data_IF_182911743364
#
_entry.id   IF_182911743364
#
_cell.length_a   1.000
_cell.length_b   1.000
_cell.length_c   1.000
_cell.angle_alpha   90.00
_cell.angle_beta   90.00
_cell.angle_gamma   90.00
#
_symmetry.space_group_name_H-M   'P 1'
#
loop_
_entity.id
_entity.type
_entity.pdbx_description
1 polymer ?
#
# COMPACT_ATOMS: atom_id res chain seq x y z
N UNK A 1 0.74 12.36 9.26
CA UNK A 1 -0.22 12.16 9.89
C UNK A 1 0.34 10.74 10.54
N UNK A 2 -0.16 9.87 12.00
CA UNK A 2 0.25 9.06 12.55
C UNK A 2 -0.30 7.80 12.64
N UNK A 3 0.53 7.02 11.62
CA UNK A 3 -0.19 5.28 11.22
C UNK A 3 -0.22 4.20 12.56
N UNK A 4 1.02 5.11 13.37
CA UNK A 4 1.20 3.97 14.41
C UNK A 4 0.61 3.86 15.57
N UNK A 5 -0.40 5.48 15.99
CA UNK A 5 -1.26 5.70 16.46
C UNK A 5 -2.92 5.43 16.19
N UNK A 6 -3.00 5.20 14.94
CA UNK A 6 -4.52 4.43 14.08
C UNK A 6 -4.32 3.24 14.68
N UNK A 7 -3.62 2.42 14.55
CA UNK A 7 -2.71 1.07 14.67
C UNK A 7 -3.60 0.69 16.18
N UNK A 8 -2.89 1.48 17.51
CA UNK A 8 -3.13 1.59 18.55
C UNK A 8 -4.54 1.80 19.11
N UNK A 9 -5.05 3.25 18.53
CA UNK A 9 -6.32 2.92 18.62
C UNK A 9 -7.36 1.76 18.20
N UNK A 10 -7.02 1.46 16.96
CA UNK A 10 -7.93 0.62 16.65
C UNK A 10 -7.38 -0.62 17.34
N UNK A 11 -6.44 -1.51 17.71
CA UNK A 11 -6.13 -2.19 18.33
C UNK A 11 -6.87 -2.51 20.11
N UNK A 12 -7.49 -1.02 20.78
CA UNK A 12 -7.78 -0.55 22.10
C UNK A 12 -8.65 -1.38 21.85
N UNK A 13 -10.58 -0.55 20.68
CA UNK A 13 -11.32 -0.45 20.47
C UNK A 13 -11.97 -1.80 19.55
N UNK A 14 -10.57 -2.80 19.68
CA UNK A 14 -11.05 -4.22 19.07
C UNK A 14 -11.62 -4.96 20.62
N UNK A 15 -12.93 -5.43 19.82
CA UNK A 15 -13.12 -6.39 21.54
C UNK A 15 -12.58 -7.47 21.66
N UNK A 16 -12.11 -8.44 22.60
CA UNK A 16 -11.70 -9.72 22.75
C UNK A 16 -12.30 -10.43 21.87
N UNK A 17 -11.21 -11.56 21.22
CA UNK A 17 -12.17 -12.12 19.99
C UNK A 17 -12.33 -11.56 19.05
N UNK A 18 -12.40 -9.86 18.60
CA UNK A 18 -12.86 -9.66 17.62
C UNK A 18 -11.28 -9.81 16.69
N UNK A 19 -11.88 -9.78 15.08
CA UNK A 19 -10.83 -9.50 14.18
C UNK A 19 -11.12 -8.28 13.52
N UNK A 20 -9.74 -7.45 13.48
CA UNK A 20 -9.23 -6.65 12.44
C UNK A 20 -9.12 -6.61 11.22
N UNK A 21 -9.77 -6.27 10.41
CA UNK A 21 -9.03 -6.71 8.49
C UNK A 21 -8.53 -5.72 7.98
N UNK A 22 -7.07 -5.43 7.11
CA UNK A 22 -6.86 -3.90 6.92
C UNK A 22 -6.44 -4.57 5.44
N UNK A 23 -7.18 -3.81 4.25
CA UNK A 23 -6.79 -4.19 2.37
C UNK A 23 -6.53 -3.18 2.11
N UNK A 24 -5.23 -2.95 1.95
CA UNK A 24 -4.22 -1.99 1.15
C UNK A 24 -3.04 -2.29 0.38
N UNK A 25 -1.98 -1.59 -0.12
CA UNK A 25 -1.45 -1.59 -1.31
C UNK A 25 -0.12 -0.66 -0.78
N UNK A 26 0.85 -0.79 -1.93
CA UNK A 26 1.80 0.63 -2.18
C UNK A 26 2.03 1.07 -2.92
N UNK A 27 0.71 1.88 -3.00
CA UNK A 27 -0.14 2.80 -3.60
C UNK A 27 1.02 3.77 -4.30
N UNK A 28 2.00 4.61 -3.31
CA UNK A 28 2.56 5.55 -3.46
C UNK A 28 4.07 5.58 -3.07
N UNK A 29 4.52 4.45 -3.22
CA UNK A 29 5.79 3.54 -2.56
C UNK A 29 6.85 3.88 -3.71
N UNK A 30 6.37 3.79 -5.24
CA UNK A 30 7.16 4.25 -6.51
C UNK A 30 7.80 5.85 -6.07
N UNK A 31 7.27 6.69 -5.67
CA UNK A 31 7.84 7.69 -4.96
C UNK A 31 9.68 7.33 -4.30
N UNK A 32 9.43 6.13 -3.37
CA UNK A 32 10.71 6.46 -2.59
C UNK A 32 11.40 5.26 -2.85
N UNK A 33 10.95 3.82 -3.19
CA UNK A 33 11.68 2.59 -3.58
C UNK A 33 11.77 2.59 -5.57
N UNK A 34 12.70 2.25 -5.38
CA UNK A 34 13.54 1.93 -7.07
C UNK A 34 12.69 0.89 -7.61
N UNK A 35 12.48 0.25 -7.65
CA UNK A 35 12.16 -1.54 -7.82
C UNK A 35 10.49 -1.27 -8.35
N UNK A 36 9.93 -0.43 -7.71
CA UNK A 36 8.50 0.08 -7.64
C UNK A 36 8.35 1.08 -8.37
N UNK A 37 9.47 2.14 -8.50
CA UNK A 37 9.43 3.07 -9.75
C UNK A 37 9.34 3.11 -10.90
N UNK A 38 10.77 1.54 -11.13
CA UNK A 38 10.31 0.81 -12.48
C UNK A 38 8.71 0.17 -12.73
N UNK A 39 8.35 -0.63 -11.53
CA UNK A 39 7.49 -1.29 -12.01
C UNK A 39 6.18 -0.02 -12.33
N UNK A 40 6.28 1.34 -11.88
CA UNK A 40 5.26 2.21 -12.01
C UNK A 40 5.36 2.61 -13.78
N UNK A 41 6.33 3.02 -14.01
CA UNK A 41 6.93 3.46 -15.43
C UNK A 41 7.03 2.53 -16.22
N UNK A 42 7.03 1.09 -16.19
CA UNK A 42 6.90 0.03 -17.09
C UNK A 42 5.48 0.14 -17.71
N UNK A 43 4.48 0.07 -16.59
CA UNK A 43 3.03 -0.17 -16.43
C UNK A 43 2.73 1.19 -16.91
N UNK A 44 3.25 2.35 -16.75
CA UNK A 44 2.59 3.52 -17.87
C UNK A 44 2.61 3.24 -18.98
N UNK A 45 4.03 3.21 -19.59
CA UNK A 45 4.62 2.73 -21.00
C UNK A 45 3.66 1.69 -21.50
N UNK A 46 3.37 0.73 -21.11
CA UNK A 46 2.07 -0.78 -21.55
C UNK A 46 0.99 0.08 -21.38
N UNK A 47 0.28 0.79 -20.81
CA UNK A 47 -0.57 1.61 -20.64
C UNK A 47 -1.32 2.54 -21.98
N UNK A 48 0.08 3.32 -22.27
CA UNK A 48 -0.37 4.06 -23.26
C UNK A 48 0.40 3.65 -24.11
N UNK A 49 1.09 2.65 -24.61
CA UNK A 49 0.89 1.49 -25.82
C UNK A 49 -0.66 0.99 -26.24
N UNK A 50 -1.54 0.20 -25.06
CA UNK A 50 -2.35 0.03 -25.35
C UNK A 50 -3.90 1.08 -25.52
N UNK A 51 -3.47 2.31 -24.90
CA UNK A 51 -4.92 3.36 -24.93
C UNK A 51 -4.38 4.61 -25.67
N UNK A 52 -2.79 4.40 -26.67
CA UNK A 52 -2.57 5.59 -27.34
C UNK A 52 -2.08 6.80 -26.10
N UNK A 53 -2.61 7.44 -25.17
CA UNK A 53 -2.21 8.42 -24.37
C UNK A 53 -2.19 7.57 -22.58
N UNK A 54 -1.34 7.54 -21.97
CA UNK A 54 -0.70 7.60 -20.43
C UNK A 54 -0.93 9.31 -19.45
N UNK A 55 -1.77 9.22 -18.51
CA UNK A 55 -1.82 10.28 -17.78
C UNK A 55 -0.56 11.12 -17.61
N UNK A 56 -0.02 11.96 -17.54
CA UNK A 56 1.17 12.91 -16.72
C UNK A 56 1.20 12.62 -15.52
N UNK A 57 2.19 12.75 -14.67
CA UNK A 57 2.46 12.39 -13.43
C UNK A 57 1.67 13.73 -12.73
N UNK A 58 0.61 13.02 -11.71
CA UNK A 58 -0.08 13.76 -11.12
C UNK A 58 -1.43 13.85 -11.54
N UNK A 59 -1.58 13.98 -13.09
CA UNK A 59 -2.84 14.15 -13.68
C UNK A 59 -4.12 13.27 -13.45
N UNK A 60 -3.54 11.70 -13.29
CA UNK A 60 -4.23 10.43 -12.84
C UNK A 60 -5.21 10.14 -13.58
N UNK A 61 -6.39 9.52 -13.11
CA UNK A 61 -7.42 8.97 -14.06
C UNK A 61 -8.52 10.43 -13.21
N UNK A 62 -9.62 11.05 -14.27
CA UNK A 62 -10.49 11.46 -13.79
C UNK A 62 -11.55 11.65 -12.91
N UNK A 63 -11.89 10.13 -13.34
CA UNK A 63 -12.66 9.25 -12.58
C UNK A 63 -12.49 8.49 -11.53
N UNK A 64 -11.37 8.59 -11.01
CA UNK A 64 -10.94 7.59 -9.85
C UNK A 64 -10.71 8.23 -8.52
N UNK A 65 -10.98 9.57 -8.32
CA UNK A 65 -10.66 10.01 -7.03
C UNK A 65 -11.72 11.28 -6.52
N UNK A 66 -13.28 10.58 -6.94
CA UNK A 66 -14.27 11.23 -6.75
C UNK A 66 -14.46 13.03 -6.53
N UNK A 67 -13.52 13.23 -8.12
CA UNK A 67 -13.75 15.34 -7.67
C UNK A 67 -12.87 15.86 -7.44
N UNK A 68 -11.77 14.69 -6.65
CA UNK A 68 -10.44 15.35 -6.02
C UNK A 68 -9.44 15.79 -7.14
N UNK A 69 -8.60 17.03 -7.12
CA UNK A 69 -7.59 16.91 -8.44
C UNK A 69 -6.51 16.37 -7.66
N UNK A 70 -6.59 15.08 -8.50
CA UNK A 70 -5.43 14.04 -8.44
C UNK A 70 -3.93 14.90 -8.19
N UNK A 71 -3.41 15.96 -8.69
CA UNK A 71 -2.31 16.23 -8.72
C UNK A 71 -2.25 16.74 -7.13
N UNK A 72 -3.01 17.67 -6.47
CA UNK A 72 -3.22 17.92 -4.75
C UNK A 72 -2.96 16.69 -4.00
N UNK A 73 -3.86 14.86 -4.48
CA UNK A 73 -3.33 14.10 -4.23
C UNK A 73 -1.96 13.59 -3.97
N UNK A 74 -0.98 14.28 -5.20
CA UNK A 74 -0.11 13.27 -5.53
C UNK A 74 0.92 13.87 -4.71
N UNK A 75 1.02 15.30 -5.10
CA UNK A 75 2.17 15.97 -4.36
C UNK A 75 1.62 16.13 -3.01
N UNK A 76 0.52 15.55 -1.79
CA UNK A 76 0.29 15.24 -0.53
C UNK A 76 0.63 13.96 -0.09
N UNK A 77 0.66 12.46 -0.91
CA UNK A 77 1.09 11.86 -0.78
C UNK A 77 2.90 11.78 -0.52
N UNK A 78 3.47 12.42 -0.98
CA UNK A 78 4.86 12.52 -0.44
C UNK A 78 5.22 12.48 0.29
N UNK A 79 4.06 13.44 1.37
CA UNK A 79 4.65 13.66 2.78
C UNK A 79 3.74 12.68 3.59
N UNK A 80 2.95 11.65 2.92
CA UNK A 80 2.33 10.93 4.02
C UNK A 80 3.67 9.13 4.11
N UNK A 81 3.68 9.26 5.27
CA UNK A 81 5.09 8.17 6.23
C UNK A 81 4.68 6.68 5.54
N UNK A 82 3.42 6.38 5.08
CA UNK A 82 3.23 5.34 4.76
C UNK A 82 4.12 4.81 3.15
N UNK A 83 4.00 6.76 2.49
CA UNK A 83 4.75 5.99 1.39
C UNK A 83 6.43 5.48 1.22
N UNK A 84 6.53 5.87 2.07
CA UNK A 84 8.07 5.45 2.60
C UNK A 84 8.59 3.68 2.85
N UNK A 85 7.75 3.14 3.31
CA UNK A 85 7.63 1.87 3.76
C UNK A 85 6.79 0.64 2.83
N UNK A 86 7.79 -0.61 2.62
CA UNK A 86 7.83 -1.56 2.17
C UNK A 86 6.44 -1.98 3.16
N UNK A 87 5.46 -2.35 2.22
CA UNK A 87 3.55 -2.93 3.05
C UNK A 87 3.89 -4.26 2.22
N UNK A 88 3.16 -5.08 2.91
CA UNK A 88 2.81 -5.09 4.54
C UNK A 88 3.75 -5.48 5.34
N UNK A 89 5.29 -5.91 4.79
CA UNK A 89 6.08 -5.85 6.01
C UNK A 89 6.15 -4.70 7.21
N UNK A 90 6.38 -3.29 6.86
CA UNK A 90 6.12 -2.44 7.78
C UNK A 90 4.95 -2.88 8.64
N UNK A 91 3.79 -3.13 7.99
CA UNK A 91 2.91 -3.22 8.97
C UNK A 91 2.79 -4.34 10.08
N UNK A 92 3.35 -5.48 9.81
CA UNK A 92 3.59 -7.05 10.31
C UNK A 92 4.68 -6.41 11.38
N UNK A 93 5.59 -5.56 11.56
CA UNK A 93 6.51 -5.51 12.40
C UNK A 93 5.79 -4.41 13.12
N UNK A 94 5.47 -3.36 12.75
CA UNK A 94 4.30 -2.26 13.63
C UNK A 94 3.32 -2.92 14.62
N UNK A 95 2.78 -4.15 14.15
CA UNK A 95 1.77 -4.72 14.86
C UNK A 95 2.52 -5.43 15.81
N UNK A 96 3.46 -5.93 15.49
CA UNK A 96 4.04 -6.92 16.38
C UNK A 96 4.85 -6.10 17.79
N UNK A 97 4.94 -4.95 17.31
CA UNK A 97 5.95 -3.86 18.11
C UNK A 97 4.41 -3.82 19.34
N UNK A 98 3.67 -3.39 18.88
CA UNK A 98 2.24 -3.16 19.38
C UNK A 98 1.50 -4.54 20.28
N UNK A 99 1.92 -5.28 20.40
CA UNK A 99 1.62 -6.45 21.12
C UNK A 99 1.35 -7.98 20.46
N UNK A 100 0.80 -7.42 18.87
CA UNK A 100 -0.19 -8.28 18.76
C UNK A 100 0.78 -9.59 17.85
N UNK A 101 0.31 -10.89 18.73
CA UNK A 101 0.81 -11.81 18.60
C UNK A 101 0.42 -12.48 17.28
N UNK A 102 -0.46 -12.50 16.63
CA UNK A 102 -0.51 -13.70 15.20
C UNK A 102 -1.26 -12.39 14.12
N UNK A 103 -1.02 -12.21 13.11
CA UNK A 103 -1.10 -11.54 12.28
C UNK A 103 -0.66 -12.66 10.79
N UNK A 104 -1.76 -12.60 10.19
CA UNK A 104 -2.56 -13.71 8.87
C UNK A 104 -2.30 -12.69 7.91
N UNK A 105 -1.42 -12.60 6.77
CA UNK A 105 -1.31 -11.97 5.74
C UNK A 105 -1.24 -12.64 4.30
N UNK A 106 -2.24 -12.17 3.68
CA UNK A 106 -2.93 -12.57 2.33
C UNK A 106 -2.44 -11.49 1.10
N UNK A 107 -1.48 -11.55 0.47
CA UNK A 107 -0.46 -10.81 -0.62
C UNK A 107 -0.90 -11.11 -2.46
N UNK A 108 -1.85 -10.44 -3.00
CA UNK A 108 -1.48 -10.52 -4.38
C UNK A 108 -0.82 -9.94 -4.93
N UNK A 109 0.50 -10.55 -5.03
CA UNK A 109 1.63 -10.58 -6.04
C UNK A 109 1.49 -10.63 -7.35
N UNK A 110 1.04 -10.04 -8.20
CA UNK A 110 0.56 -10.49 -9.85
C UNK A 110 1.63 -10.25 -10.61
N UNK A 111 2.19 -8.66 -10.17
CA UNK A 111 3.43 -8.04 -11.03
C UNK A 111 4.54 -8.43 -10.76
N UNK A 112 5.32 -9.00 -12.02
CA UNK A 112 6.39 -8.85 -12.12
C UNK A 112 7.73 -8.19 -11.71
N UNK A 113 8.46 -8.43 -10.56
CA UNK A 113 9.61 -7.19 -10.58
C UNK A 113 10.22 -6.83 -12.09
N UNK A 114 10.41 -5.17 -11.98
CA UNK A 114 11.37 -5.10 -13.13
C UNK A 114 12.84 -5.27 -13.19
N UNK A 115 13.14 -6.59 -12.33
CA UNK A 115 14.59 -6.42 -12.43
C UNK A 115 14.60 -8.73 -13.45
N UNK A 116 13.51 -8.63 -13.74
CA UNK A 116 13.67 -10.10 -14.60
C UNK A 116 14.11 -11.25 -14.03
N UNK A 117 14.17 -11.06 -12.59
CA UNK A 117 14.60 -12.22 -11.56
C UNK A 117 13.78 -13.39 -11.40
N UNK A 118 12.45 -13.50 -11.99
CA UNK A 118 11.13 -14.24 -11.62
C UNK A 118 10.49 -14.41 -10.38
N UNK A 119 11.07 -13.30 -9.78
CA UNK A 119 9.90 -12.68 -8.53
C UNK A 119 9.02 -11.75 -8.92
N UNK A 120 7.52 -12.12 -8.52
CA UNK A 120 6.94 -10.88 -8.27
C UNK A 120 6.51 -9.67 -6.96
N UNK A 121 6.51 -8.56 -7.32
CA UNK A 121 6.08 -7.61 -6.13
C UNK A 121 4.64 -7.75 -5.79
N UNK A 122 4.12 -7.24 -4.38
CA UNK A 122 3.03 -7.15 -4.06
C UNK A 122 2.33 -5.91 -4.76
N UNK A 123 1.26 -6.20 -5.19
CA UNK A 123 0.26 -5.10 -6.03
C UNK A 123 -0.50 -4.92 -4.42
N UNK A 124 -1.34 -5.74 -4.01
CA UNK A 124 -2.20 -5.69 -2.86
C UNK A 124 -1.90 -6.84 -1.82
N UNK A 125 -2.23 -6.25 -0.39
CA UNK A 125 -2.67 -7.24 0.39
C UNK A 125 -4.18 -7.04 1.34
N UNK A 126 -4.01 -8.34 2.57
CA UNK A 126 -4.73 -8.22 3.84
C UNK A 126 -4.37 -8.81 4.28
N UNK A 127 -4.49 -8.41 5.80
CA UNK A 127 -4.21 -8.04 7.33
C UNK A 127 -5.17 -8.91 7.91
N UNK A 128 -5.19 -9.78 8.54
CA UNK A 128 -6.15 -10.42 9.61
C UNK A 128 -5.57 -10.79 10.89
N UNK A 129 -6.10 -9.37 11.77
CA UNK A 129 -5.46 -9.58 12.99
C UNK A 129 -6.65 -9.84 13.96
N UNK A 130 -5.82 -11.01 15.11
CA UNK A 130 -6.84 -11.37 15.62
C UNK A 130 -6.47 -11.14 17.46
N UNK A 131 -7.58 -10.39 17.97
CA UNK A 131 -7.02 -10.02 19.74
C UNK A 131 -7.12 -11.04 20.59
N UNK A 132 -6.50 -12.04 20.56
CA UNK A 132 -6.39 -12.94 21.52
C UNK A 132 -6.65 -12.52 22.86
N UNK A 133 -7.71 -13.30 23.92
CA UNK A 133 -7.51 -12.83 25.11
C UNK A 133 -5.99 -13.66 25.78
N UNK A 134 -5.68 -12.78 26.56
CA UNK A 134 -4.44 -13.26 28.00
C UNK A 134 -5.17 -13.86 28.75
#
# INVERSE_FOLDING_TARGET
>A
PDPVGAYKEWLRVLKPDGKMILFDANWWLHFYDEEYKRLHESKMEEMKEKLGAAPEPGEGYPHTYQGADPRILWEFAKDLPLSHFRRPSWDVQTLAELGVRSVKVDIDASSPSPDGDGRTLPDSFVLTISKKQE
#
